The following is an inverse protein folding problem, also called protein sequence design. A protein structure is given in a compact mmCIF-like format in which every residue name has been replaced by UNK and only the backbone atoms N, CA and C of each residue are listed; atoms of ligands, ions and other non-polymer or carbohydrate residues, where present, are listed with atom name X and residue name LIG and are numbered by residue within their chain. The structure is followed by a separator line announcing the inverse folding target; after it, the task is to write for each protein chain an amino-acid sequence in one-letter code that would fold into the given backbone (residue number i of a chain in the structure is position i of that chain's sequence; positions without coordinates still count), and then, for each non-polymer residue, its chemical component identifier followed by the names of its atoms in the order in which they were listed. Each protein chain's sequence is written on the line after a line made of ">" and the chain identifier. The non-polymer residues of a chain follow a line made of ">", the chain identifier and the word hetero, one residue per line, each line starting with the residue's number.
data_IF_428386946549
#
_entry.id   IF_428386946549
#
_cell.length_a   1.000
_cell.length_b   1.000
_cell.length_c   1.000
_cell.angle_alpha   90.00
_cell.angle_beta   90.00
_cell.angle_gamma   90.00
#
_symmetry.space_group_name_H-M   'P 1'
#
loop_
_entity.id
_entity.type
_entity.pdbx_description
1 polymer ?
#
# COMPACT_ATOMS: atom_id res chain seq x y z
N UNK A 1 39.12 20.28 -1.30
CA UNK A 1 38.46 19.57 -1.72
C UNK A 1 37.16 18.97 -1.02
N UNK A 2 35.83 19.54 -2.00
CA UNK A 2 34.90 18.92 -1.68
C UNK A 2 34.14 17.81 -1.38
N UNK A 3 34.45 17.19 -0.11
CA UNK A 3 33.94 15.78 0.03
C UNK A 3 32.16 16.02 0.23
N UNK A 4 32.02 15.38 -1.14
CA UNK A 4 30.39 15.10 -1.19
C UNK A 4 29.86 14.50 -0.63
N UNK A 5 29.32 14.65 0.79
CA UNK A 5 28.89 13.82 1.52
C UNK A 5 27.67 13.50 1.28
N UNK A 6 27.72 12.30 0.84
CA UNK A 6 26.52 11.23 0.11
C UNK A 6 25.70 11.15 1.59
N UNK A 7 24.12 11.20 0.97
CA UNK A 7 23.57 11.19 2.58
C UNK A 7 23.30 9.71 2.31
N UNK A 8 23.16 8.90 4.00
CA UNK A 8 22.78 7.66 3.80
C UNK A 8 21.33 7.80 3.21
N UNK A 9 21.01 6.19 2.81
CA UNK A 9 19.47 5.53 1.90
C UNK A 9 19.03 5.03 3.34
N UNK A 10 17.63 5.13 3.32
CA UNK A 10 16.37 4.36 4.25
C UNK A 10 15.81 3.77 3.54
N UNK A 11 15.03 3.08 3.96
CA UNK A 11 14.19 2.20 3.38
C UNK A 11 13.47 1.81 4.18
N UNK A 12 12.09 1.89 4.52
CA UNK A 12 11.15 1.08 5.56
C UNK A 12 9.81 0.62 4.53
N UNK A 13 9.68 -0.48 5.48
CA UNK A 13 8.21 -1.17 4.80
C UNK A 13 7.69 -1.58 5.98
N UNK A 14 6.21 -1.80 5.34
CA UNK A 14 5.16 -2.71 6.21
C UNK A 14 4.39 -3.52 5.44
N UNK A 15 4.01 -4.77 6.43
CA UNK A 15 2.97 -5.76 5.37
C UNK A 15 1.52 -5.86 6.31
N UNK A 16 1.48 -4.37 6.42
CA UNK A 16 -0.20 -4.31 6.95
C UNK A 16 -0.43 -4.35 8.74
N UNK A 17 -1.07 -3.67 9.26
CA UNK A 17 -1.66 -3.85 10.59
C UNK A 17 -3.01 -4.68 10.88
N UNK A 18 -3.25 -4.97 11.93
CA UNK A 18 -4.56 -5.79 11.90
C UNK A 18 -3.77 -6.38 13.72
N UNK A 19 -4.88 -7.56 14.00
CA UNK A 19 -4.29 -8.18 14.93
C UNK A 19 -4.41 -9.51 14.41
N UNK A 20 -2.81 -9.97 14.43
CA UNK A 20 -2.64 -11.52 14.35
C UNK A 20 -2.61 -12.12 15.24
N UNK A 21 -3.67 -12.96 15.65
CA UNK A 21 -3.63 -14.49 16.25
C UNK A 21 -2.51 -15.38 16.25
N UNK A 22 -2.40 -15.59 17.60
CA UNK A 22 -0.93 -16.24 17.73
C UNK A 22 -1.20 -17.98 16.61
N UNK A 23 -2.36 -18.61 16.30
CA UNK A 23 -2.34 -19.70 15.36
C UNK A 23 -1.84 -19.37 13.64
N UNK A 24 -2.59 -18.20 13.66
CA UNK A 24 -1.67 -17.42 12.16
C UNK A 24 -0.31 -16.64 12.01
N UNK A 25 -0.06 -16.41 13.34
CA UNK A 25 1.57 -16.16 13.42
C UNK A 25 2.48 -17.71 13.12
N UNK A 26 1.85 -18.61 14.03
CA UNK A 26 2.55 -20.47 13.85
C UNK A 26 2.50 -20.41 12.52
N UNK A 27 1.12 -20.36 11.24
CA UNK A 27 1.04 -21.05 10.17
C UNK A 27 2.10 -20.47 9.13
N UNK A 28 1.82 -18.49 9.52
CA UNK A 28 2.29 -18.11 8.17
C UNK A 28 3.42 -16.78 8.49
N UNK A 29 4.27 -17.02 9.78
CA UNK A 29 5.36 -16.05 10.13
C UNK A 29 6.43 -16.11 9.33
N UNK A 30 7.10 -17.22 9.35
CA UNK A 30 8.13 -17.21 8.48
C UNK A 30 7.87 -16.80 7.15
N UNK A 31 6.81 -17.13 6.53
CA UNK A 31 6.68 -17.05 5.09
C UNK A 31 6.62 -15.50 5.23
N UNK A 32 5.94 -14.72 6.22
CA UNK A 32 6.14 -12.89 6.16
C UNK A 32 7.21 -12.66 6.16
N UNK A 33 7.87 -13.23 7.09
CA UNK A 33 9.47 -13.45 7.79
C UNK A 33 10.52 -12.97 6.15
N UNK A 34 10.17 -14.22 5.55
CA UNK A 34 11.21 -14.59 4.05
C UNK A 34 10.63 -13.14 3.25
N UNK A 35 9.74 -12.85 2.89
CA UNK A 35 8.98 -12.02 2.04
C UNK A 35 9.72 -10.85 2.33
N UNK A 36 9.19 -10.43 2.93
CA UNK A 36 9.72 -8.92 4.50
C UNK A 36 11.33 -8.49 3.80
N UNK A 37 11.80 -9.99 4.67
CA UNK A 37 13.23 -9.55 3.93
C UNK A 37 13.81 -9.45 2.57
N UNK A 38 13.58 -10.29 1.95
CA UNK A 38 13.39 -10.07 0.44
C UNK A 38 13.27 -8.94 -0.53
N UNK A 39 12.04 -8.78 0.25
CA UNK A 39 11.83 -6.61 -0.37
C UNK A 39 12.71 -5.75 0.09
N UNK A 40 13.08 -6.38 1.63
CA UNK A 40 14.23 -5.02 1.95
C UNK A 40 15.47 -5.42 1.32
N UNK A 41 15.69 -6.68 0.86
CA UNK A 41 16.80 -7.07 -0.11
C UNK A 41 17.14 -6.16 -1.28
N UNK A 42 15.87 -6.15 -1.84
CA UNK A 42 16.45 -5.91 -3.52
C UNK A 42 16.01 -4.40 -3.36
N UNK A 43 15.13 -3.66 -2.50
CA UNK A 43 15.10 -2.35 -2.11
C UNK A 43 16.46 -1.35 -2.22
N UNK A 44 17.18 -2.56 -0.77
CA UNK A 44 18.07 -1.65 -0.20
C UNK A 44 19.26 -1.74 -1.58
N UNK A 45 19.42 -3.17 -2.28
CA UNK A 45 20.27 -3.16 -3.17
C UNK A 45 20.37 -2.01 -4.36
N UNK A 46 19.15 -1.58 -4.56
CA UNK A 46 18.51 -0.18 -5.45
C UNK A 46 19.14 1.35 -5.17
N UNK A 47 19.09 1.39 -3.62
CA UNK A 47 19.37 2.55 -3.08
C UNK A 47 20.94 2.73 -3.05
N UNK A 48 21.42 1.26 -2.59
CA UNK A 48 22.83 0.90 -2.33
C UNK A 48 23.43 1.53 -3.66
N UNK A 49 23.55 1.01 -4.95
CA UNK A 49 23.60 1.07 -5.90
C UNK A 49 23.53 2.56 -6.90
N UNK A 50 22.82 3.51 -5.95
CA UNK A 50 22.50 4.38 -6.83
C UNK A 50 21.37 4.86 -6.92
N UNK A 51 20.62 3.73 -7.36
CA UNK A 51 19.33 3.89 -7.56
C UNK A 51 18.21 5.03 -7.11
N UNK A 52 17.55 5.35 -7.57
CA UNK A 52 16.85 6.32 -6.82
C UNK A 52 15.45 5.83 -6.17
N UNK A 53 14.58 6.42 -4.81
CA UNK A 53 13.90 6.25 -3.92
C UNK A 53 12.46 5.75 -4.48
N UNK A 54 12.04 5.66 -5.86
CA UNK A 54 11.04 5.99 -6.36
C UNK A 54 11.51 4.24 -7.33
N UNK A 55 12.12 4.04 -7.73
CA UNK A 55 12.45 2.57 -8.01
C UNK A 55 12.99 1.50 -7.34
N UNK A 56 13.24 2.28 -6.21
CA UNK A 56 13.21 1.47 -4.74
C UNK A 56 12.22 0.88 -4.04
N UNK A 57 11.26 1.88 -4.31
CA UNK A 57 9.78 1.70 -3.72
C UNK A 57 9.00 0.59 -4.31
N UNK A 58 9.10 1.00 -5.59
CA UNK A 58 8.37 0.03 -6.73
C UNK A 58 9.01 -1.39 -6.22
N UNK A 59 10.36 -1.49 -6.69
CA UNK A 59 10.68 -2.90 -6.45
C UNK A 59 10.36 -3.80 -5.05
N UNK A 60 10.52 -2.97 -4.03
CA UNK A 60 10.06 -3.73 -2.54
C UNK A 60 8.76 -4.18 -2.97
N UNK A 61 8.07 -3.00 -3.29
CA UNK A 61 6.35 -3.19 -3.65
C UNK A 61 6.05 -4.68 -4.23
N UNK A 62 6.92 -4.50 -5.23
CA UNK A 62 6.29 -5.91 -6.67
C UNK A 62 6.74 -7.31 -5.80
N UNK A 63 7.48 -6.83 -5.04
CA UNK A 63 8.29 -8.36 -3.97
C UNK A 63 7.11 -8.86 -3.15
N UNK A 64 6.20 -7.59 -2.88
CA UNK A 64 5.19 -7.99 -1.37
C UNK A 64 4.14 -8.47 -2.25
N UNK A 65 4.03 -7.94 -3.38
CA UNK A 65 2.39 -7.96 -4.14
C UNK A 65 2.50 -9.60 -4.75
N UNK A 66 3.60 -10.00 -5.69
CA UNK A 66 3.89 -11.52 -5.64
C UNK A 66 3.92 -12.17 -4.94
N UNK A 67 3.98 -12.19 -3.53
CA UNK A 67 3.74 -13.20 -2.14
C UNK A 67 2.61 -13.27 -1.92
N UNK A 68 1.73 -14.25 -1.99
CA UNK A 68 0.06 -14.93 -1.46
C UNK A 68 0.20 -14.69 -0.31
N UNK A 69 0.90 -14.65 0.73
CA UNK A 69 0.79 -14.24 2.60
C UNK A 69 0.75 -12.68 2.84
N UNK A 70 0.51 -11.49 1.82
CA UNK A 70 0.60 -10.53 2.55
C UNK A 70 -1.18 -9.97 1.70
N UNK A 71 -1.50 -9.21 1.66
CA UNK A 71 -3.04 -8.36 1.47
C UNK A 71 -2.84 -7.47 0.38
N UNK A 72 -2.30 -7.74 -0.85
CA UNK A 72 -1.69 -6.99 -1.93
C UNK A 72 -1.46 -8.04 -3.13
N UNK A 73 -1.51 -7.45 -4.13
CA UNK A 73 -1.42 -8.65 -5.46
C UNK A 73 -2.31 -9.78 -5.12
N UNK A 74 -1.70 -10.77 -5.61
CA UNK A 74 -1.39 -12.17 -5.57
C UNK A 74 -2.24 -12.88 -4.04
N UNK A 75 -1.78 -12.16 -3.13
CA UNK A 75 -2.69 -12.03 -1.71
C UNK A 75 -3.55 -11.58 -0.83
N UNK A 76 -4.29 -10.97 -2.13
CA UNK A 76 -5.48 -9.98 -2.22
C UNK A 76 -6.42 -10.59 -1.47
N UNK A 77 -7.02 -9.94 -0.37
CA UNK A 77 -8.90 -10.27 0.01
C UNK A 77 -9.60 -10.58 -1.04
N UNK A 78 -10.81 -10.70 -1.07
CA UNK A 78 -11.59 -10.86 -1.93
C UNK A 78 -12.86 -9.76 -1.10
N UNK A 79 -13.79 -9.04 -2.29
CA UNK A 79 -14.83 -8.47 -2.01
C UNK A 79 -16.17 -9.12 -1.47
N UNK A 80 -17.56 -8.98 -1.01
CA UNK A 80 -18.38 -9.53 -0.97
C UNK A 80 -18.44 -10.70 -2.06
N UNK A 81 -18.57 -10.46 -3.39
CA UNK A 81 -18.83 -11.42 -4.46
C UNK A 81 -17.63 -11.72 -5.12
N UNK A 82 -16.89 -12.28 -4.15
CA UNK A 82 -15.91 -13.18 -3.94
C UNK A 82 -14.28 -12.58 -5.54
N UNK A 83 -14.83 -11.37 -5.51
CA UNK A 83 -14.10 -10.75 -6.87
C UNK A 83 -12.84 -10.01 -5.97
N UNK A 84 -12.34 -9.39 -6.96
CA UNK A 84 -10.80 -8.92 -6.69
C UNK A 84 -11.13 -7.28 -7.33
N UNK A 85 -10.86 -6.61 -6.07
CA UNK A 85 -10.49 -4.81 -7.14
C UNK A 85 -8.99 -4.17 -6.03
N UNK A 86 -8.28 -4.56 -6.47
CA UNK A 86 -6.85 -3.40 -5.91
C UNK A 86 -6.65 -2.39 -6.33
N UNK A 87 -6.27 -1.94 -5.05
CA UNK A 87 -5.75 -0.50 -5.18
C UNK A 87 -4.12 -0.45 -5.19
N UNK A 88 -3.33 0.99 -5.56
CA UNK A 88 -2.11 1.14 -5.80
C UNK A 88 -1.98 2.21 -5.56
N UNK A 89 -0.83 2.84 -5.20
CA UNK A 89 -0.32 4.26 -5.44
C UNK A 89 1.29 4.23 -5.06
N UNK A 90 1.57 5.37 -6.03
CA UNK A 90 2.86 5.60 -5.94
C UNK A 90 3.45 7.33 -5.97
N UNK A 91 4.41 8.22 -5.52
CA UNK A 91 4.18 9.40 -5.27
C UNK A 91 5.95 9.44 -5.35
N UNK A 92 6.83 10.46 -6.10
CA UNK A 92 7.85 10.88 -6.05
C UNK A 92 7.63 12.24 -5.44
N UNK A 93 8.42 12.33 -4.16
CA UNK A 93 8.84 13.28 -3.00
C UNK A 93 9.37 14.85 -4.19
N UNK A 94 10.36 14.42 -4.82
CA UNK A 94 11.42 15.13 -5.41
C UNK A 94 10.10 16.43 -6.36
N UNK A 95 9.89 15.63 -7.47
CA UNK A 95 8.85 16.15 -8.15
C UNK A 95 7.51 16.18 -8.35
N UNK A 96 6.34 15.69 -7.22
CA UNK A 96 5.56 15.60 -6.86
C UNK A 96 4.52 14.94 -7.72
N UNK A 97 5.18 13.97 -9.30
CA UNK A 97 4.30 12.93 -9.45
C UNK A 97 3.76 12.16 -9.12
N UNK A 98 2.72 11.69 -9.25
CA UNK A 98 1.85 10.68 -9.02
C UNK A 98 1.02 9.40 -9.74
N UNK A 99 1.24 8.32 -9.64
CA UNK A 99 -0.02 7.23 -10.68
C UNK A 99 -0.64 6.54 -9.31
N UNK A 100 -1.74 6.10 -9.57
CA UNK A 100 -2.83 5.61 -8.96
C UNK A 100 -3.83 5.08 -9.50
N UNK A 101 -3.86 3.53 -9.02
CA UNK A 101 -5.03 2.82 -9.62
C UNK A 101 -6.23 2.45 -8.27
N UNK A 102 -7.92 2.45 -9.16
CA UNK A 102 -8.50 1.99 -8.30
C UNK A 102 -9.38 0.35 -8.92
N UNK A 103 -9.49 -0.47 -8.05
CA UNK A 103 -10.41 -1.57 -8.39
C UNK A 103 -9.37 -2.64 -9.02
N UNK A 104 -8.53 -2.33 -9.80
CA UNK A 104 -8.04 -3.13 -11.05
C UNK A 104 -7.54 -5.05 -10.41
N UNK A 105 -7.63 -5.44 -11.61
CA UNK A 105 -7.56 -6.89 -11.63
C UNK A 105 -7.03 -7.47 -12.72
N UNK A 106 -6.71 -6.89 -13.29
CA UNK A 106 -5.63 -7.77 -14.66
C UNK A 106 -4.36 -7.25 -15.20
N UNK A 107 -3.43 -7.07 -14.17
CA UNK A 107 -2.43 -6.48 -14.23
C UNK A 107 -1.81 -7.42 -12.61
N UNK A 108 -0.76 -8.18 -13.05
CA UNK A 108 0.05 -8.39 -12.09
C UNK A 108 0.20 -7.89 -10.84
N UNK A 109 1.21 -6.98 -11.53
CA UNK A 109 1.62 -5.91 -10.09
C UNK A 109 1.01 -4.46 -10.34
N UNK A 110 -0.14 -4.21 -9.33
CA UNK A 110 -0.69 -2.71 -9.37
C UNK A 110 0.41 -1.55 -9.45
N UNK A 111 0.96 -1.92 -8.77
CA UNK A 111 2.53 -0.67 -8.42
C UNK A 111 3.32 -0.56 -9.73
N UNK A 112 3.17 -1.58 -10.30
CA UNK A 112 3.66 -0.78 -11.62
C UNK A 112 3.15 -0.50 -12.49
N UNK A 113 1.66 -1.08 -12.39
CA UNK A 113 0.95 0.13 -13.35
C UNK A 113 0.60 1.69 -12.91
N UNK A 114 0.92 1.80 -11.61
CA UNK A 114 0.38 3.03 -10.93
C UNK A 114 1.74 4.18 -11.62
N UNK A 115 3.40 3.37 -11.64
CA UNK A 115 4.14 3.59 -12.25
C UNK A 115 4.39 4.32 -13.47
N UNK A 116 3.53 3.49 -14.28
CA UNK A 116 3.32 3.75 -16.20
C UNK A 116 1.95 4.64 -16.06
N UNK A 117 1.56 4.66 -15.20
CA UNK A 117 0.54 5.61 -15.23
C UNK A 117 1.18 7.33 -15.07
N UNK A 118 1.75 7.49 -14.07
CA UNK A 118 2.87 8.27 -13.67
C UNK A 118 3.53 8.64 -14.78
N UNK A 119 4.26 7.83 -15.48
CA UNK A 119 5.54 7.85 -16.30
C UNK A 119 4.95 8.71 -17.94
N UNK A 120 3.70 7.64 -18.45
CA UNK A 120 3.17 7.93 -19.70
C UNK A 120 2.67 8.16 -19.65
N UNK A 121 1.41 9.13 -19.20
CA UNK A 121 0.34 9.62 -19.06
C UNK A 121 0.32 11.18 -18.26
N UNK A 122 -0.95 11.87 -18.88
CA UNK A 122 -1.12 13.27 -18.30
C UNK A 122 -1.71 12.96 -16.69
N UNK A 123 -2.66 12.12 -16.83
CA UNK A 123 -3.20 11.66 -15.42
C UNK A 123 -2.64 11.43 -14.27
N UNK A 124 -3.24 11.01 -13.21
CA UNK A 124 -2.73 10.36 -12.12
C UNK A 124 -3.38 9.54 -11.60
N UNK A 125 -4.63 9.06 -11.66
CA UNK A 125 -5.60 8.09 -10.97
C UNK A 125 -6.34 7.76 -12.21
N UNK A 126 -6.40 6.00 -11.80
CA UNK A 126 -7.35 5.89 -12.82
C UNK A 126 -8.05 4.06 -12.34
N UNK A 127 -9.33 4.55 -12.62
CA UNK A 127 -10.10 2.76 -12.16
C UNK A 127 -10.18 2.17 -13.59
N UNK A 128 -10.45 0.81 -12.37
CA UNK A 128 -10.43 -0.31 -13.51
C UNK A 128 -11.25 -0.38 -15.09
N UNK A 129 -11.91 0.47 -15.08
CA UNK A 129 -12.66 1.02 -16.15
C UNK A 129 -11.98 1.52 -17.30
N UNK A 130 -10.69 2.37 -16.84
CA UNK A 130 -9.48 3.30 -17.85
C UNK A 130 -8.45 2.39 -18.21
N UNK A 131 -8.42 1.15 -17.48
CA UNK A 131 -6.99 0.38 -17.92
C UNK A 131 -6.98 -0.69 -19.05
N UNK A 132 -8.17 -0.89 -19.93
CA UNK A 132 -8.14 -2.04 -20.79
C UNK A 132 -7.17 -1.65 -21.94
N UNK A 133 -6.95 -0.25 -22.27
CA UNK A 133 -5.77 0.10 -23.31
C UNK A 133 -4.70 -0.05 -22.64
N UNK A 134 -4.19 -0.26 -21.54
CA UNK A 134 -2.88 -0.64 -20.92
C UNK A 134 -2.43 -1.81 -20.87
N UNK A 135 -3.33 -3.05 -21.07
CA UNK A 135 -3.01 -4.16 -21.28
C UNK A 135 -2.12 -4.61 -22.46
N UNK A 136 -2.28 -3.70 -23.38
CA UNK A 136 -1.46 -3.98 -24.43
C UNK A 136 -0.24 -3.51 -24.83
N UNK A 137 -0.47 -1.29 -24.24
CA UNK A 137 0.27 -0.55 -24.36
C UNK A 137 1.45 -0.56 -23.68
N UNK A 138 1.39 -1.09 -22.03
CA UNK A 138 2.26 -0.50 -20.88
C UNK A 138 3.08 -1.97 -21.17
N UNK A 139 3.24 -2.85 -21.76
CA UNK A 139 4.22 -4.22 -21.81
C UNK A 139 4.51 -4.74 -20.41
N UNK A 140 3.46 -4.06 -19.21
CA UNK A 140 3.57 -4.75 -17.91
C UNK A 140 2.71 -6.51 -18.55
N UNK A 141 2.91 -7.50 -17.16
CA UNK A 141 2.16 -8.38 -17.10
C UNK A 141 0.85 -8.44 -16.77
N UNK A 142 -0.10 -9.43 -17.62
CA UNK A 142 -1.08 -8.93 -18.12
C UNK A 142 -1.79 -10.45 -17.41
N UNK A 143 -2.28 -10.51 -16.45
CA UNK A 143 -3.53 -11.69 -15.84
C UNK A 143 -4.92 -11.66 -15.82
N UNK A 144 -5.59 -12.57 -16.00
CA UNK A 144 -6.78 -13.14 -15.75
C UNK A 144 -7.07 -12.68 -14.24
N UNK A 145 -8.08 -12.72 -13.57
CA UNK A 145 -8.60 -12.40 -11.84
C UNK A 145 -8.46 -13.62 -11.09
N UNK A 146 -8.69 -14.68 -11.67
CA UNK A 146 -8.42 -15.80 -10.97
C UNK A 146 -6.82 -15.90 -10.60
N UNK A 147 -6.05 -14.89 -11.47
CA UNK A 147 -4.44 -15.25 -11.05
C UNK A 147 -4.27 -14.83 -8.95
N UNK A 148 -4.97 -13.85 -8.86
CA UNK A 148 -5.48 -13.74 -7.31
C UNK A 148 -6.03 -14.49 -6.30
N UNK A 149 -6.84 -15.46 -7.05
CA UNK A 149 -7.04 -16.50 -5.97
C UNK A 149 -6.07 -16.73 -5.40
N UNK A 150 -6.52 -17.15 -3.72
CA UNK A 150 -5.87 -18.04 -2.90
C UNK A 150 -6.73 -18.86 -1.60
N UNK A 151 -6.51 -20.33 -1.59
CA UNK A 151 -7.77 -21.12 -0.44
C UNK A 151 -7.70 -19.88 0.29
N UNK A 152 -6.83 -19.71 1.27
CA UNK A 152 -6.70 -19.10 2.86
C UNK A 152 -7.68 -17.63 2.27
N UNK A 153 -7.69 -16.53 1.52
CA UNK A 153 -8.55 -15.82 0.63
C UNK A 153 -10.15 -16.15 0.75
N UNK A 154 -10.22 -17.18 0.00
CA UNK A 154 -11.70 -17.65 0.09
C UNK A 154 -12.25 -18.40 0.98
N UNK A 155 -11.20 -18.79 1.90
CA UNK A 155 -11.98 -18.90 3.44
C UNK A 155 -12.15 -18.05 4.34
N UNK A 156 -11.48 -16.98 4.38
CA UNK A 156 -11.66 -15.86 5.09
C UNK A 156 -12.58 -15.33 4.69
N UNK A 157 -13.20 -15.15 3.18
CA UNK A 157 -14.66 -14.40 2.84
C UNK A 157 -15.78 -15.20 3.31
N UNK A 158 -15.87 -16.90 3.19
CA UNK A 158 -16.49 -17.26 4.00
C UNK A 158 -17.16 -17.72 5.52
N UNK A 159 -15.96 -17.37 6.27
CA UNK A 159 -16.24 -16.97 7.16
C UNK A 159 -16.79 -15.46 7.75
N UNK A 160 -16.36 -14.82 7.03
CA UNK A 160 -16.88 -13.76 7.50
C UNK A 160 -17.89 -13.20 6.86
N UNK A 161 -18.94 -14.14 5.76
CA UNK A 161 -19.91 -14.21 5.97
C UNK A 161 -20.80 -15.04 6.54
N UNK A 162 -20.40 -16.08 7.26
CA UNK A 162 -21.35 -16.95 8.17
C UNK A 162 -21.33 -15.81 9.48
N UNK A 163 -19.83 -14.89 9.91
CA UNK A 163 -19.98 -14.07 11.24
C UNK A 163 -21.00 -13.28 10.67
N UNK A 164 -21.56 -12.57 9.46
CA UNK A 164 -22.46 -11.67 9.17
C UNK A 164 -23.74 -12.25 9.18
N UNK A 165 -24.25 -12.60 9.15
CA UNK A 165 -25.32 -13.60 9.24
C UNK A 165 -25.72 -13.84 10.87
N UNK A 166 -24.39 -14.18 11.73
CA UNK A 166 -24.80 -14.11 13.09
C UNK A 166 -25.08 -12.87 13.45
N UNK A 167 -24.33 -11.67 12.96
CA UNK A 167 -23.96 -10.60 13.88
C UNK A 167 -25.49 -9.60 13.57
N UNK A 168 -25.82 -10.09 12.39
CA UNK A 168 -27.16 -9.59 11.96
C UNK A 168 -28.11 -10.07 12.76
N UNK A 169 -28.07 -11.34 13.54
CA UNK A 169 -29.43 -12.27 14.29
C UNK A 169 -29.17 -11.35 15.94
N UNK A 170 -28.03 -11.28 15.90
CA UNK A 170 -27.75 -11.05 17.85
C UNK A 170 -27.35 -9.15 17.73
N UNK A 171 -27.09 -8.27 16.68
CA UNK A 171 -26.61 -6.99 17.01
C UNK A 171 -25.61 -6.45 17.92
N UNK A 172 -24.69 -7.32 17.68
CA UNK A 172 -23.34 -6.90 18.16
C UNK A 172 -22.77 -6.49 17.02
N UNK A 173 -21.50 -5.54 17.55
CA UNK A 173 -20.64 -4.93 16.51
C UNK A 173 -19.39 -5.73 16.02
N UNK A 174 -18.94 -5.86 15.33
CA UNK A 174 -18.26 -6.79 14.15
C UNK A 174 -16.85 -6.26 14.74
N UNK A 175 -16.03 -7.63 15.45
CA UNK A 175 -14.77 -7.11 15.26
C UNK A 175 -14.08 -6.84 13.91
N UNK A 176 -13.47 -5.84 13.50
CA UNK A 176 -13.30 -5.80 12.42
C UNK A 176 -12.17 -6.61 11.79
N UNK A 177 -11.83 -7.05 10.14
CA UNK A 177 -11.95 -8.03 10.08
C UNK A 177 -10.30 -7.26 9.74
N UNK A 178 -9.26 -8.39 9.34
CA UNK A 178 -7.99 -8.26 9.04
C UNK A 178 -7.32 -7.06 7.76
N UNK A 179 -6.79 -5.81 8.45
CA UNK A 179 -5.68 -5.35 7.78
C UNK A 179 -4.56 -6.11 7.17
N UNK A 180 -4.06 -5.63 5.88
CA UNK A 180 -2.91 -6.37 5.23
C UNK A 180 -1.99 -5.62 4.23
N UNK A 181 -2.48 -4.36 4.33
CA UNK A 181 -2.13 -3.24 2.94
C UNK A 181 -0.48 -3.47 3.28
N UNK A 182 0.07 -3.55 1.89
CA UNK A 182 1.71 -3.28 1.83
C UNK A 182 2.00 -1.83 1.32
N UNK A 183 3.19 -1.99 1.90
CA UNK A 183 3.40 -0.44 1.73
C UNK A 183 5.03 -0.06 1.90
N UNK A 184 5.97 1.01 1.42
CA UNK A 184 7.05 1.52 1.36
C UNK A 184 7.95 2.78 0.89
N UNK A 185 8.75 3.00 1.88
CA UNK A 185 8.90 4.31 2.22
C UNK A 185 10.45 4.39 1.72
N UNK A 186 10.97 5.19 1.44
CA UNK A 186 12.56 5.30 0.20
C UNK A 186 13.07 6.52 0.81
N UNK A 187 14.20 6.88 1.16
CA UNK A 187 15.30 8.19 0.83
C UNK A 187 16.27 7.74 -0.04
N UNK A 188 16.48 8.38 -1.04
CA UNK A 188 17.91 7.61 -1.84
C UNK A 188 18.92 8.42 -1.40
N UNK A 189 20.48 8.15 -1.97
CA UNK A 189 21.68 8.75 -1.47
C UNK A 189 21.44 10.30 -2.19
N UNK A 190 20.67 10.96 -3.10
CA UNK A 190 20.55 12.09 -3.53
C UNK A 190 20.09 12.90 -2.69
N UNK A 191 18.94 12.29 -1.69
CA UNK A 191 17.94 13.18 -0.51
C UNK A 191 16.85 13.22 -1.30
N UNK A 192 16.30 12.25 -1.82
CA UNK A 192 14.86 12.41 -2.54
C UNK A 192 13.94 10.97 -2.15
N UNK A 193 12.55 11.44 -1.76
CA UNK A 193 11.88 10.76 -1.06
C UNK A 193 10.42 9.94 -1.97
N UNK A 194 9.98 8.53 -1.84
CA UNK A 194 9.18 8.57 -2.33
C UNK A 194 8.19 7.12 -1.66
N UNK A 195 7.26 7.08 -1.78
CA UNK A 195 6.34 6.15 -1.20
C UNK A 195 5.56 5.52 -2.21
N UNK A 196 5.09 4.39 -1.92
CA UNK A 196 4.48 3.36 -2.81
C UNK A 196 3.57 2.64 -1.65
N UNK A 197 2.42 2.34 -1.85
CA UNK A 197 1.36 1.38 -1.07
C UNK A 197 0.44 0.57 -1.86
N UNK A 198 0.12 -0.48 -1.79
CA UNK A 198 -0.79 -1.46 -2.39
C UNK A 198 -1.45 -2.48 -1.95
N UNK A 199 -2.80 -2.42 -1.92
CA UNK A 199 -3.64 -3.48 -0.85
C UNK A 199 -4.66 -4.12 -1.62
N UNK A 200 -5.54 -5.36 -1.33
CA UNK A 200 -6.74 -5.86 -1.89
C UNK A 200 -7.91 -5.13 -0.98
N UNK A 201 -7.83 -4.14 -0.45
CA UNK A 201 -8.55 -3.46 0.58
C UNK A 201 -9.24 -4.72 1.91
N UNK A 202 -10.16 -4.47 2.33
CA UNK A 202 -10.24 -5.35 3.50
C UNK A 202 -11.57 -6.19 3.20
N UNK A 203 -11.28 -7.73 3.87
CA UNK A 203 -12.02 -9.00 3.60
C UNK A 203 -13.67 -8.72 3.47
N UNK A 204 -13.87 -9.42 2.69
CA UNK A 204 -15.58 -8.70 2.51
C UNK A 204 -15.94 -7.36 2.51
N UNK A 205 -15.09 -6.97 1.79
CA UNK A 205 -15.78 -5.10 1.46
C UNK A 205 -16.84 -5.02 0.25
N UNK A 206 -17.83 -4.49 0.62
CA UNK A 206 -18.91 -4.06 -0.47
C UNK A 206 -17.99 -3.74 -2.01
N UNK A 207 -18.84 -4.51 -2.99
CA UNK A 207 -18.09 -3.87 -4.01
C UNK A 207 -18.15 -2.56 -4.43
N UNK A 208 -16.69 -2.16 -5.26
CA UNK A 208 -16.83 -0.58 -5.12
C UNK A 208 -16.46 0.45 -4.11
N UNK A 209 -16.11 -0.62 -3.07
CA UNK A 209 -15.02 0.32 -1.52
C UNK A 209 -14.31 0.70 -2.00
N UNK A 210 -13.89 1.50 -1.88
CA UNK A 210 -12.15 2.52 -2.17
C UNK A 210 -11.56 2.40 -0.61
N UNK A 211 -10.18 2.31 -0.21
CA UNK A 211 -10.09 2.68 1.03
C UNK A 211 -8.86 3.73 0.96
N UNK A 212 -8.08 4.29 1.68
CA UNK A 212 -6.89 5.19 1.72
C UNK A 212 -6.15 5.18 0.88
N UNK A 213 -5.63 3.47 0.56
CA UNK A 213 -4.57 3.62 -0.43
C UNK A 213 -4.16 4.61 -1.53
N UNK A 214 -5.08 3.96 -2.53
CA UNK A 214 -5.24 5.31 -3.46
C UNK A 214 -5.24 6.46 -3.75
N UNK A 215 -5.55 7.07 -2.29
CA UNK A 215 -5.58 8.46 -2.59
C UNK A 215 -4.73 9.13 -1.67
N UNK A 216 -3.74 9.98 -2.66
CA UNK A 216 -3.12 10.84 -2.29
C UNK A 216 -3.34 11.80 -1.07
N UNK A 217 -2.04 11.54 0.22
CA UNK A 217 -2.64 13.03 0.95
C UNK A 217 -2.95 12.01 1.87
N UNK A 218 -3.96 11.14 1.92
CA UNK A 218 -4.33 9.56 2.53
C UNK A 218 -3.81 8.67 3.42
N UNK A 219 -3.31 7.65 1.94
CA UNK A 219 -2.66 6.68 2.80
C UNK A 219 -1.20 6.38 2.21
N UNK A 220 -1.19 7.16 0.90
CA UNK A 220 0.42 7.56 0.43
C UNK A 220 0.72 8.80 0.20
N UNK A 221 1.30 9.54 0.55
CA UNK A 221 2.03 10.88 0.34
C UNK A 221 3.43 10.76 0.28
N UNK A 222 4.80 11.38 -0.42
CA UNK A 222 5.55 11.87 -0.71
C UNK A 222 6.47 13.36 -0.61
N UNK A 223 6.97 13.96 -0.35
CA UNK A 223 7.33 15.07 -0.18
C UNK A 223 8.50 15.88 0.59
N UNK A 224 9.83 16.35 -0.26
CA UNK A 224 11.63 16.35 0.00
C UNK A 224 11.21 17.65 0.82
N UNK A 225 10.15 18.48 0.95
CA UNK A 225 10.03 19.29 1.78
C UNK A 225 9.55 18.67 3.25
N UNK A 226 9.13 17.79 3.58
CA UNK A 226 8.39 17.06 4.60
C UNK A 226 9.05 15.29 4.79
N UNK A 227 8.08 14.51 4.49
CA UNK A 227 8.22 13.24 4.72
C UNK A 227 7.58 12.26 3.82
N UNK A 228 8.27 11.34 3.73
CA UNK A 228 7.38 9.65 2.87
C UNK A 228 6.28 9.01 3.83
N UNK A 229 5.30 9.03 3.45
CA UNK A 229 4.48 7.83 4.33
C UNK A 229 3.40 7.07 3.31
N UNK A 230 3.52 5.64 4.34
CA UNK A 230 2.23 4.71 3.61
C UNK A 230 1.76 4.21 4.80
N UNK A 231 0.39 4.28 4.66
CA UNK A 231 -0.55 4.06 5.64
C UNK A 231 -1.29 2.52 5.72
N UNK A 232 -1.53 2.18 6.89
CA UNK A 232 -2.21 1.14 6.93
C UNK A 232 -3.18 1.01 8.34
N UNK A 233 -4.40 0.62 8.31
CA UNK A 233 -5.34 0.55 9.16
C UNK A 233 -6.94 0.42 8.30
N UNK A 234 -7.95 0.94 9.19
CA UNK A 234 -9.34 0.89 8.72
C UNK A 234 -8.97 2.50 7.49
N UNK A 235 -8.77 2.40 6.13
CA UNK A 235 -9.07 3.09 5.44
C UNK A 235 -9.87 4.71 5.60
N UNK A 236 -11.20 4.57 5.89
CA UNK A 236 -12.04 5.42 6.33
C UNK A 236 -11.48 6.26 7.03
N UNK A 237 -11.02 5.72 8.46
CA UNK A 237 -10.52 7.17 9.54
C UNK A 237 -9.57 7.87 8.67
N UNK A 238 -8.41 7.13 7.93
CA UNK A 238 -7.72 7.90 7.42
C UNK A 238 -7.96 8.91 6.22
N UNK A 239 -8.92 8.61 5.28
CA UNK A 239 -9.20 9.44 4.36
C UNK A 239 -10.19 10.54 4.89
N UNK A 240 -11.05 10.57 6.25
CA UNK A 240 -11.45 11.60 7.08
C UNK A 240 -10.18 12.49 7.41
N UNK A 241 -9.49 11.78 7.97
CA UNK A 241 -8.36 12.69 8.78
C UNK A 241 -7.29 13.31 7.35
N UNK A 242 -7.58 12.56 6.30
CA UNK A 242 -5.99 13.21 5.21
C UNK A 242 -5.10 12.68 6.21
N UNK A 243 -4.63 11.76 6.63
CA UNK A 243 -3.71 11.51 7.69
C UNK A 243 -2.63 11.52 7.22
N UNK A 244 -1.91 11.11 6.22
CA UNK A 244 -0.91 11.25 5.24
C UNK A 244 -0.17 12.57 5.00
N UNK A 245 -1.04 13.58 4.82
CA UNK A 245 -0.63 14.82 4.24
C UNK A 245 -0.65 15.71 5.70
N UNK A 246 -1.64 15.32 6.57
CA UNK A 246 -1.49 16.06 7.58
C UNK A 246 -0.22 16.07 8.79
N UNK A 247 0.35 14.77 8.28
CA UNK A 247 1.49 14.49 8.96
C UNK A 247 2.61 15.62 8.39
N UNK A 248 2.57 15.09 7.36
CA UNK A 248 4.06 16.13 6.41
C UNK A 248 3.36 17.42 6.20
N UNK A 249 2.07 18.29 6.84
CA UNK A 249 1.82 19.61 6.79
C UNK A 249 2.40 20.20 8.23
N UNK A 250 1.93 19.28 8.98
CA UNK A 250 2.83 19.55 10.47
C UNK A 250 3.99 19.84 10.74
N UNK A 251 4.83 18.89 10.06
CA UNK A 251 6.44 19.38 9.20
C UNK A 251 6.62 20.26 8.84
N UNK A 252 6.11 20.79 7.65
CA UNK A 252 6.43 21.83 6.74
C UNK A 252 5.79 23.18 7.16
N UNK A 253 4.58 23.04 7.80
CA UNK A 253 4.58 24.24 7.80
C UNK A 253 4.23 24.41 9.20
N UNK A 254 4.11 23.26 10.42
CA UNK A 254 4.39 23.48 11.31
C UNK A 254 5.56 23.59 12.84
N UNK A 255 6.37 22.92 11.83
CA UNK A 255 7.65 22.90 12.68
C UNK A 255 8.05 21.89 13.22
N UNK A 256 6.98 20.78 13.16
CA UNK A 256 6.65 19.35 13.92
C UNK A 256 8.00 18.29 13.47
N UNK A 257 8.33 17.70 14.38
CA UNK A 257 9.41 16.68 13.78
C UNK A 257 8.45 15.61 13.23
N UNK A 258 8.50 14.33 12.89
CA UNK A 258 8.36 13.14 11.77
C UNK A 258 7.38 12.71 12.89
N UNK A 259 7.93 12.39 14.29
CA UNK A 259 7.70 11.44 14.80
C UNK A 259 6.38 12.34 16.05
N UNK A 260 6.65 13.99 16.21
CA UNK A 260 5.48 14.22 17.38
C UNK A 260 4.64 14.21 16.03
N UNK A 261 4.45 14.87 14.26
CA UNK A 261 3.61 14.94 14.09
C UNK A 261 2.61 13.31 13.76
N UNK A 262 3.42 12.47 13.49
CA UNK A 262 2.72 10.99 13.24
C UNK A 262 1.65 11.08 14.50
N UNK A 263 2.78 11.17 15.50
CA UNK A 263 1.35 10.45 16.99
C UNK A 263 0.46 11.55 17.41
N UNK A 264 0.54 12.68 17.36
CA UNK A 264 -0.73 13.49 16.73
C UNK A 264 -1.47 13.20 16.01
N UNK A 265 -1.25 13.21 14.93
CA UNK A 265 -2.36 12.61 13.84
C UNK A 265 -3.12 10.73 14.12
N UNK A 266 -2.31 10.18 14.51
CA UNK A 266 -2.22 8.73 14.74
C UNK A 266 -2.85 8.89 16.20
N UNK A 267 -2.65 9.40 17.07
CA UNK A 267 -3.46 9.40 18.32
C UNK A 267 -4.76 9.98 19.12
N UNK A 268 -3.95 11.20 18.29
CA UNK A 268 -4.98 12.69 19.18
C UNK A 268 -6.25 12.69 18.04
N UNK A 269 -6.10 12.96 16.83
CA UNK A 269 -7.42 13.16 15.88
C UNK A 269 -7.55 11.51 15.34
N UNK A 270 -6.89 10.50 15.02
CA UNK A 270 -8.19 9.30 14.32
C UNK A 270 -7.90 8.32 15.57
N UNK A 271 -7.45 8.07 16.55
CA UNK A 271 -7.17 7.58 18.10
C UNK A 271 -8.56 7.77 18.81
N UNK A 272 -9.32 8.38 18.28
CA UNK A 272 -10.26 9.02 19.43
C UNK A 272 -12.02 8.03 19.30
#
# INVERSE_FOLDING_TARGET
>A
GNENMSIAFKLVLHGGAGNLNEDYVKQHGNAINNVIEKALLEGSKILKSGGSSEEAVVATVTILEDDPVLNAGRGSVMNEDAGFELDAALMNGKTLEVGAVIGVNRFKNPIKLSRYIMKSTKHVVFTNAGTPKFLKESGLDVVDPDYFYTPMRYQQLVQARKENEVTLDHNEPKKSDKYGTVGAVALDIHGHLAAATSTGGVNNKMAGRVGDCPMIGCGTYANDNSCAISCTGQGEYFIRAVAAHDIAARMEYGGKSLAEAANIVLFEKIGK
#
